data_IF_124374794265
#
_entry.id   IF_124374794265
#
_cell.length_a   1.000
_cell.length_b   1.000
_cell.length_c   1.000
_cell.angle_alpha   90.00
_cell.angle_beta   90.00
_cell.angle_gamma   90.00
#
_symmetry.space_group_name_H-M   'P 1'
#
loop_
_entity.id
_entity.type
_entity.pdbx_description
1 polymer ?
#
# COMPACT_ATOMS: atom_id res chain seq x y z
N UNK A 1 -28.22 -5.21 -30.84
CA UNK A 1 -29.10 -5.01 -29.89
C UNK A 1 -28.42 -4.10 -28.79
N UNK A 2 -29.17 -3.02 -28.40
CA UNK A 2 -28.65 -1.90 -27.68
C UNK A 2 -29.27 -1.92 -26.00
N UNK A 3 -28.82 -1.88 -25.20
CA UNK A 3 -29.39 -1.50 -23.19
C UNK A 3 -28.93 -0.21 -23.30
N UNK A 4 -29.50 -0.16 -22.63
CA UNK A 4 -29.73 1.38 -21.61
C UNK A 4 -28.64 1.76 -20.64
N UNK A 5 -28.06 2.49 -19.81
CA UNK A 5 -27.62 3.17 -19.48
C UNK A 5 -27.64 2.67 -17.89
N UNK A 6 -28.84 2.06 -17.58
CA UNK A 6 -29.16 1.26 -16.40
C UNK A 6 -28.76 0.07 -16.44
N UNK A 7 -28.61 -0.78 -17.47
CA UNK A 7 -28.49 -2.19 -17.38
C UNK A 7 -27.02 -2.21 -17.86
N UNK A 8 -26.41 -0.86 -18.49
CA UNK A 8 -24.83 -1.57 -18.04
C UNK A 8 -24.54 -0.97 -17.12
N UNK A 9 -24.56 -0.45 -16.57
CA UNK A 9 -24.77 -0.22 -14.91
C UNK A 9 -24.61 -1.16 -14.01
N UNK A 10 -25.77 -2.02 -14.28
CA UNK A 10 -26.08 -2.98 -13.35
C UNK A 10 -24.77 -3.91 -13.92
N UNK A 11 -24.44 -3.89 -15.21
CA UNK A 11 -23.52 -5.01 -15.65
C UNK A 11 -22.05 -5.32 -15.93
N UNK A 12 -21.72 -4.09 -15.17
CA UNK A 12 -20.27 -3.17 -15.05
C UNK A 12 -20.45 -2.78 -13.62
N UNK A 13 -21.16 -2.93 -12.76
CA UNK A 13 -20.95 -3.02 -11.28
C UNK A 13 -20.51 -1.21 -11.06
N UNK A 14 -21.14 -0.25 -11.61
CA UNK A 14 -21.46 1.32 -11.68
C UNK A 14 -22.00 1.93 -11.51
N UNK A 15 -22.40 3.19 -11.12
CA UNK A 15 -23.15 4.05 -11.16
C UNK A 15 -23.78 4.26 -12.37
N UNK A 16 -25.05 4.40 -12.66
CA UNK A 16 -25.87 5.14 -14.01
C UNK A 16 -25.33 6.34 -14.38
N UNK A 17 -25.23 7.51 -13.55
CA UNK A 17 -24.06 8.64 -13.66
C UNK A 17 -22.88 7.92 -14.35
N UNK A 18 -21.88 7.58 -13.86
CA UNK A 18 -20.98 7.20 -14.15
C UNK A 18 -20.93 6.65 -16.00
N UNK A 19 -21.99 5.56 -15.98
CA UNK A 19 -22.17 5.08 -17.34
C UNK A 19 -22.54 6.02 -18.47
N UNK A 20 -23.45 7.31 -17.56
CA UNK A 20 -23.44 8.39 -18.82
C UNK A 20 -22.45 9.53 -19.04
N UNK A 21 -21.49 9.36 -18.12
CA UNK A 21 -19.94 10.17 -18.25
C UNK A 21 -19.36 9.72 -19.11
N UNK A 22 -19.37 8.13 -19.16
CA UNK A 22 -18.46 7.41 -20.08
C UNK A 22 -18.78 7.19 -21.56
N UNK A 23 -20.37 7.47 -21.64
CA UNK A 23 -21.10 8.03 -22.95
C UNK A 23 -20.54 8.86 -23.70
N UNK A 24 -20.86 10.21 -22.64
CA UNK A 24 -20.57 11.65 -23.38
C UNK A 24 -19.02 11.75 -23.62
N UNK A 25 -18.16 11.02 -22.77
CA UNK A 25 -16.58 11.03 -22.89
C UNK A 25 -16.44 10.30 -24.17
N UNK A 26 -17.04 9.64 -24.85
CA UNK A 26 -17.45 9.30 -26.16
C UNK A 26 -15.65 7.76 -25.67
N UNK A 27 -16.04 7.06 -24.72
CA UNK A 27 -15.28 6.21 -24.13
C UNK A 27 -16.29 4.63 -23.94
N UNK A 28 -17.30 4.89 -25.25
CA UNK A 28 -18.08 2.92 -25.05
C UNK A 28 -18.55 3.49 -26.82
N UNK A 29 -17.46 2.27 -27.51
CA UNK A 29 -17.87 2.99 -29.06
C UNK A 29 -19.41 2.24 -29.32
N UNK A 30 -19.84 2.97 -30.45
CA UNK A 30 -21.10 2.67 -30.95
C UNK A 30 -22.56 2.98 -30.12
N UNK A 31 -22.07 3.65 -28.59
CA UNK A 31 -22.74 4.25 -27.62
C UNK A 31 -23.32 5.81 -28.46
N UNK A 32 -25.04 6.02 -28.66
CA UNK A 32 -25.60 7.25 -29.13
C UNK A 32 -26.39 7.29 -27.85
N UNK A 33 -27.15 8.61 -28.64
CA UNK A 33 -28.07 9.20 -27.88
C UNK A 33 -29.65 9.32 -28.54
N UNK A 34 -30.19 8.69 -27.89
CA UNK A 34 -31.99 8.62 -28.52
C UNK A 34 -32.78 9.01 -27.55
N UNK A 35 -33.03 10.54 -27.78
CA UNK A 35 -34.28 11.34 -26.76
C UNK A 35 -33.47 11.64 -25.73
N UNK A 36 -33.71 11.44 -24.40
CA UNK A 36 -32.95 11.39 -23.46
C UNK A 36 -32.51 9.99 -22.47
N UNK A 37 -32.26 9.11 -23.51
CA UNK A 37 -32.15 7.54 -22.72
C UNK A 37 -30.72 7.37 -23.83
N UNK A 38 -29.50 6.38 -23.34
CA UNK A 38 -28.51 6.38 -23.53
C UNK A 38 -28.56 5.18 -24.36
N UNK A 39 -28.44 4.55 -25.66
CA UNK A 39 -28.14 3.19 -26.52
C UNK A 39 -26.80 3.27 -26.24
N UNK A 40 -26.49 1.95 -25.26
CA UNK A 40 -25.38 1.30 -25.66
C UNK A 40 -25.31 -0.09 -26.27
N UNK A 41 -24.56 -0.26 -27.17
CA UNK A 41 -24.21 -1.81 -27.56
C UNK A 41 -24.38 -2.57 -26.57
N UNK A 42 -24.99 -3.84 -26.55
CA UNK A 42 -25.51 -5.07 -25.90
C UNK A 42 -24.10 -5.64 -25.20
N UNK A 43 -22.84 -5.66 -26.73
CA UNK A 43 -21.58 -6.37 -26.30
C UNK A 43 -20.62 -5.39 -25.79
N UNK A 44 -20.66 -4.25 -25.48
CA UNK A 44 -20.01 -2.86 -25.10
C UNK A 44 -19.35 -3.94 -23.84
N UNK A 45 -18.24 -3.84 -24.07
CA UNK A 45 -17.16 -4.18 -22.58
C UNK A 45 -16.96 -2.78 -21.77
N UNK A 46 -16.96 -2.94 -20.09
CA UNK A 46 -16.71 -1.95 -19.42
C UNK A 46 -15.02 -1.00 -20.03
N UNK A 47 -15.08 0.16 -20.44
CA UNK A 47 -13.93 0.94 -20.56
C UNK A 47 -12.94 0.65 -19.19
N UNK A 48 -11.62 0.53 -19.47
CA UNK A 48 -10.73 0.43 -18.58
C UNK A 48 -10.96 1.88 -17.61
N UNK A 49 -10.73 1.79 -16.58
CA UNK A 49 -10.59 2.96 -15.61
C UNK A 49 -9.13 3.91 -15.94
N UNK A 50 -9.51 4.69 -17.01
CA UNK A 50 -8.00 5.44 -16.95
C UNK A 50 -7.40 6.19 -15.75
N UNK A 51 -7.60 6.12 -14.54
CA UNK A 51 -6.93 6.09 -12.89
C UNK A 51 -5.88 4.92 -12.94
N UNK A 52 -6.22 3.75 -14.32
CA UNK A 52 -4.88 2.67 -14.09
C UNK A 52 -4.41 2.78 -15.13
N UNK A 53 -3.50 3.76 -15.61
CA UNK A 53 -2.47 3.37 -16.34
C UNK A 53 -1.84 1.94 -16.63
N UNK A 54 -2.45 1.31 -17.08
CA UNK A 54 -0.91 -0.21 -17.12
C UNK A 54 0.71 0.33 -17.30
N UNK A 55 1.24 0.76 -16.19
CA UNK A 55 2.66 1.28 -16.00
C UNK A 55 2.95 -0.73 -16.17
N UNK A 56 3.57 -0.55 -17.08
CA UNK A 56 4.54 -2.30 -17.51
C UNK A 56 4.40 -2.88 -16.06
N UNK A 57 4.21 -4.08 -16.01
CA UNK A 57 3.88 -4.94 -14.96
C UNK A 57 5.27 -4.67 -13.90
N UNK A 58 5.26 -3.96 -12.72
CA UNK A 58 6.57 -4.19 -11.57
C UNK A 58 6.57 -5.70 -11.50
N UNK A 59 6.19 -6.82 -11.85
CA UNK A 59 6.03 -8.18 -11.58
C UNK A 59 7.19 -8.22 -11.50
N UNK A 60 8.28 -8.04 -13.06
CA UNK A 60 9.58 -8.22 -13.48
C UNK A 60 10.34 -7.82 -12.67
N UNK A 61 10.47 -6.37 -12.49
CA UNK A 61 11.29 -5.56 -11.68
C UNK A 61 11.25 -6.60 -10.06
N UNK A 62 10.47 -6.80 -9.44
CA UNK A 62 10.52 -7.20 -8.32
C UNK A 62 11.16 -8.70 -8.33
N UNK A 63 10.48 -9.79 -9.45
CA UNK A 63 11.04 -10.84 -9.53
C UNK A 63 12.61 -10.89 -9.74
N UNK A 64 13.17 -9.89 -10.44
CA UNK A 64 14.79 -9.04 -10.49
C UNK A 64 15.18 -8.87 -9.72
N UNK A 65 15.05 -7.83 -8.41
CA UNK A 65 15.32 -7.61 -7.51
C UNK A 65 15.28 -8.86 -6.21
N UNK A 66 14.60 -9.77 -6.41
CA UNK A 66 14.43 -11.18 -5.00
C UNK A 66 15.33 -11.89 -5.59
N UNK A 67 15.31 -12.04 -7.20
CA UNK A 67 16.60 -13.24 -7.57
C UNK A 67 18.43 -12.12 -7.36
N UNK A 68 18.27 -11.19 -7.32
CA UNK A 68 19.33 -10.50 -6.75
C UNK A 68 19.59 -10.69 -5.34
N UNK A 69 18.56 -10.30 -4.16
CA UNK A 69 19.00 -10.31 -2.71
C UNK A 69 19.48 -12.24 -2.69
N UNK A 70 18.38 -13.26 -2.99
CA UNK A 70 18.73 -13.77 -2.87
C UNK A 70 20.31 -14.58 -3.26
N UNK A 71 20.80 -13.73 -4.16
CA UNK A 71 21.94 -14.10 -4.42
C UNK A 71 22.99 -13.96 -3.74
N UNK A 72 22.75 -12.92 -2.70
CA UNK A 72 23.88 -12.28 -1.70
C UNK A 72 23.90 -13.08 -0.15
N UNK A 73 22.82 -14.28 -0.83
CA UNK A 73 22.83 -14.97 0.64
C UNK A 73 23.73 -16.24 1.09
N UNK A 74 23.83 -16.84 1.62
CA UNK A 74 23.61 -16.34 3.42
C UNK A 74 24.62 -14.99 3.83
N UNK A 75 24.02 -14.82 4.82
CA UNK A 75 24.95 -13.09 5.14
C UNK A 75 25.69 -13.48 6.35
N UNK A 76 26.50 -13.07 6.85
CA UNK A 76 27.59 -13.45 8.29
C UNK A 76 26.72 -13.21 8.89
N UNK A 77 26.96 -13.31 10.79
CA UNK A 77 26.53 -13.42 11.83
C UNK A 77 26.33 -11.65 11.96
N UNK A 78 27.44 -11.09 11.97
CA UNK A 78 27.69 -9.68 12.29
C UNK A 78 27.03 -8.59 11.11
N UNK A 79 26.35 -9.00 9.59
CA UNK A 79 25.40 -8.56 8.89
C UNK A 79 24.42 -8.42 9.28
N UNK A 80 24.04 -10.11 9.53
CA UNK A 80 22.35 -10.09 10.27
C UNK A 80 22.32 -9.28 11.28
N UNK A 81 23.36 -9.10 12.38
CA UNK A 81 23.01 -8.29 13.66
C UNK A 81 23.09 -7.17 13.86
N UNK A 82 23.49 -6.10 12.55
CA UNK A 82 23.46 -5.11 11.84
C UNK A 82 22.27 -4.81 11.65
N UNK A 83 22.22 -5.73 10.46
CA UNK A 83 20.98 -5.25 9.93
C UNK A 83 19.73 -5.30 10.60
N UNK A 84 19.33 -6.01 11.57
CA UNK A 84 18.34 -6.18 12.65
C UNK A 84 18.44 -4.93 13.57
N UNK A 85 20.04 -4.30 13.90
CA UNK A 85 19.39 -3.58 14.77
C UNK A 85 18.51 -2.38 13.97
N UNK A 86 19.72 -1.73 12.82
CA UNK A 86 18.82 -0.93 12.03
C UNK A 86 17.62 -1.02 11.52
N UNK A 87 17.03 -2.13 11.51
CA UNK A 87 15.74 -2.40 11.15
C UNK A 87 14.85 -2.10 12.35
N UNK A 88 15.03 -2.94 13.40
CA UNK A 88 14.44 -2.63 14.49
C UNK A 88 14.20 -0.80 15.13
N UNK A 89 15.29 -0.16 15.19
CA UNK A 89 15.27 1.19 15.70
C UNK A 89 14.45 1.68 14.46
N UNK A 90 14.39 1.61 13.33
CA UNK A 90 13.32 2.14 11.84
C UNK A 90 12.09 1.89 12.18
N UNK A 91 12.17 0.78 12.56
CA UNK A 91 10.97 0.10 12.76
C UNK A 91 10.17 0.62 13.50
N UNK A 92 10.57 0.82 14.89
CA UNK A 92 10.26 0.71 16.11
C UNK A 92 9.27 2.75 16.37
N UNK A 93 10.43 3.12 15.36
CA UNK A 93 10.67 4.83 15.61
C UNK A 93 9.19 5.02 14.44
N UNK A 94 9.40 4.31 13.35
CA UNK A 94 8.13 4.66 12.27
C UNK A 94 6.66 4.19 12.55
N UNK A 95 6.32 3.15 13.56
CA UNK A 95 5.22 2.34 13.97
C UNK A 95 4.56 3.45 15.05
N UNK A 96 5.55 4.23 16.00
CA UNK A 96 5.25 4.72 17.35
C UNK A 96 4.84 5.97 16.90
N UNK A 97 5.46 6.68 15.39
CA UNK A 97 5.40 8.08 14.83
C UNK A 97 4.14 7.85 14.59
N UNK A 98 3.61 6.97 13.45
CA UNK A 98 2.25 6.66 13.35
C UNK A 98 1.09 6.78 14.13
N UNK A 99 1.25 5.99 15.14
CA UNK A 99 0.54 6.36 16.40
C UNK A 99 0.43 8.13 17.72
N UNK A 100 1.30 8.64 17.16
CA UNK A 100 1.40 9.89 17.51
C UNK A 100 2.56 10.14 18.60
N UNK A 101 3.31 9.31 18.62
CA UNK A 101 4.60 9.46 19.55
C UNK A 101 5.87 10.10 18.81
N UNK A 102 6.68 11.38 19.28
CA UNK A 102 7.07 12.36 19.21
C UNK A 102 8.46 12.63 19.27
N UNK A 103 9.06 11.46 19.65
CA UNK A 103 10.45 11.08 19.91
C UNK A 103 11.09 10.57 18.31
N UNK A 104 12.48 11.74 17.85
CA UNK A 104 12.50 11.51 16.93
C UNK A 104 13.34 10.36 16.83
N UNK A 105 14.13 9.82 15.69
CA UNK A 105 14.88 8.34 14.93
C UNK A 105 15.85 8.20 16.18
N UNK A 106 16.91 9.24 16.56
CA UNK A 106 17.93 9.87 17.28
C UNK A 106 17.63 9.24 18.83
N UNK A 107 16.61 9.78 19.22
CA UNK A 107 15.74 9.78 20.18
C UNK A 107 15.43 8.58 20.41
N UNK A 108 14.70 7.76 19.88
CA UNK A 108 14.49 6.51 19.79
C UNK A 108 15.31 5.50 19.85
N UNK A 109 16.77 5.53 19.40
CA UNK A 109 17.24 4.56 19.27
C UNK A 109 18.24 4.77 20.70
N UNK A 110 18.47 6.53 21.35
CA UNK A 110 18.71 6.44 22.37
C UNK A 110 17.67 6.02 23.47
N UNK A 111 16.32 6.13 23.35
CA UNK A 111 15.79 4.73 24.35
C UNK A 111 15.55 3.29 24.13
N UNK A 112 16.19 2.98 22.88
CA UNK A 112 16.43 1.21 23.13
C UNK A 112 17.72 1.21 23.37
N UNK A 113 18.68 1.88 23.64
CA UNK A 113 19.73 2.08 24.41
C UNK A 113 19.65 1.88 25.76
N UNK A 114 18.72 2.39 26.52
CA UNK A 114 18.20 2.73 27.66
C UNK A 114 18.40 3.77 28.29
N UNK A 115 18.37 5.22 27.41
CA UNK A 115 18.42 6.48 27.65
C UNK A 115 17.17 7.05 27.52
N UNK A 116 17.05 8.17 29.04
CA UNK A 116 15.69 8.82 28.89
C UNK A 116 16.19 10.07 27.95
N UNK A 117 15.16 10.62 27.57
CA UNK A 117 15.04 12.04 26.89
C UNK A 117 14.60 13.03 27.56
N UNK A 118 14.95 13.89 27.46
CA UNK A 118 14.41 15.54 28.44
C UNK A 118 13.02 16.22 27.65
N UNK A 119 11.97 16.48 28.28
CA UNK A 119 10.62 16.75 27.90
C UNK A 119 9.84 15.91 27.07
N UNK A 120 10.40 14.47 27.13
CA UNK A 120 9.63 13.44 26.72
C UNK A 120 8.80 12.91 27.65
N UNK A 121 7.50 11.97 27.49
CA UNK A 121 7.23 11.52 28.40
C UNK A 121 7.13 10.01 28.78
N UNK A 122 7.35 9.66 30.00
CA UNK A 122 7.83 8.15 30.39
C UNK A 122 6.77 7.07 29.15
N UNK A 123 5.82 7.44 28.83
CA UNK A 123 5.01 6.93 28.02
C UNK A 123 5.12 6.63 26.94
N UNK A 124 5.64 7.62 25.95
CA UNK A 124 6.37 7.64 24.69
C UNK A 124 7.75 6.31 25.06
N UNK A 125 8.55 6.33 26.03
CA UNK A 125 9.48 5.68 25.94
C UNK A 125 8.86 4.67 26.05
N UNK A 126 8.02 4.09 26.87
CA UNK A 126 7.24 2.86 27.41
C UNK A 126 7.07 2.44 26.01
N UNK A 127 6.23 2.79 25.21
CA UNK A 127 5.73 2.59 24.12
C UNK A 127 6.97 1.88 23.13
N UNK A 128 8.33 2.80 23.21
CA UNK A 128 9.23 2.38 21.69
C UNK A 128 9.79 0.88 23.02
N UNK A 129 10.02 0.64 24.30
CA UNK A 129 10.44 -0.25 24.61
C UNK A 129 9.48 -1.24 24.47
N UNK A 130 7.93 -1.31 24.35
CA UNK A 130 6.94 -2.20 24.44
C UNK A 130 7.11 -2.51 23.00
N UNK A 131 7.31 -2.30 22.01
CA UNK A 131 7.54 -2.31 20.60
C UNK A 131 8.68 -3.11 20.51
N UNK A 132 9.63 -2.65 20.42
CA UNK A 132 10.75 -3.27 20.36
C UNK A 132 10.62 -4.85 21.35
N UNK A 133 9.80 -5.06 22.35
CA UNK A 133 9.47 -6.74 23.33
C UNK A 133 8.85 -7.17 22.34
N UNK A 134 8.03 -6.27 21.70
CA UNK A 134 6.81 -6.88 20.66
C UNK A 134 7.64 -7.84 19.38
N UNK A 135 8.58 -6.82 18.98
CA UNK A 135 9.58 -6.96 17.93
C UNK A 135 10.40 -8.79 18.49
N UNK A 136 10.76 -8.41 19.59
CA UNK A 136 11.85 -9.51 19.75
C UNK A 136 11.13 -10.87 19.81
N UNK A 137 9.94 -10.43 20.28
CA UNK A 137 8.84 -12.08 20.58
C UNK A 137 8.39 -12.44 19.19
N UNK A 138 7.73 -11.98 18.37
CA UNK A 138 7.47 -12.63 17.36
C UNK A 138 9.26 -12.84 16.49
N UNK A 139 10.09 -12.47 16.75
CA UNK A 139 11.14 -13.22 16.64
C UNK A 139 11.32 -14.20 16.98
N UNK A 140 10.88 -14.33 17.86
CA UNK A 140 11.40 -15.91 18.36
C UNK A 140 10.38 -16.70 18.17
N UNK A 141 9.28 -16.71 17.76
CA UNK A 141 8.23 -17.04 16.78
C UNK A 141 8.46 -17.73 15.62
N UNK A 142 9.21 -17.02 14.72
CA UNK A 142 9.65 -17.59 13.14
C UNK A 142 10.37 -18.08 13.05
N UNK A 143 11.67 -18.51 13.99
CA UNK A 143 12.77 -19.48 14.35
C UNK A 143 12.47 -20.79 13.50
#
# INVERSE_FOLDING_TARGET
>A
MYITAKEAAKKWGISDRRVRILCSEGKIHGAYQEGRTWKIPCDAVKPTDGRYKTKESLILVLEDKLETLKKRRPLTEGEVERLNEEFLVEYTYNSNAIEGNTLTLRETDMVLRGLTIDRKSLKEHLEVIGHKDAFDYVRQLVR
#
